data_IF_003873131406
#
_entry.id   IF_003873131406
#
_cell.length_a   1.000
_cell.length_b   1.000
_cell.length_c   1.000
_cell.angle_alpha   90.00
_cell.angle_beta   90.00
_cell.angle_gamma   90.00
#
_symmetry.space_group_name_H-M   'P 1'
#
loop_
_entity.id
_entity.type
_entity.pdbx_description
1 polymer ?
#
# COMPACT_ATOMS: atom_id res chain seq x y z
N UNK A 1 7.71 14.42 14.41
CA UNK A 1 7.68 14.23 15.87
C UNK A 1 7.65 12.96 16.37
N UNK A 2 6.98 12.48 15.94
CA UNK A 2 6.80 10.84 15.92
C UNK A 2 8.20 9.68 16.03
N UNK A 3 9.06 10.27 14.66
CA UNK A 3 10.36 9.57 14.64
C UNK A 3 11.39 10.29 15.35
N UNK A 4 11.21 11.56 16.28
CA UNK A 4 12.09 12.06 16.80
C UNK A 4 11.91 11.40 17.99
N UNK A 5 11.06 10.41 19.01
CA UNK A 5 11.10 9.77 19.56
C UNK A 5 11.19 8.32 19.69
N UNK A 6 12.69 8.40 19.60
CA UNK A 6 13.48 6.89 19.82
C UNK A 6 13.19 5.74 20.93
N UNK A 7 11.88 5.70 21.71
CA UNK A 7 11.84 4.70 22.55
C UNK A 7 11.30 3.65 21.48
N UNK A 8 11.98 2.88 21.36
CA UNK A 8 11.60 1.36 20.61
C UNK A 8 9.85 0.88 20.45
N UNK A 9 9.71 0.87 22.20
CA UNK A 9 8.13 0.14 22.19
C UNK A 9 7.23 1.24 21.62
N UNK A 10 7.41 2.59 21.62
CA UNK A 10 6.33 3.45 21.34
C UNK A 10 5.98 3.29 20.02
N UNK A 11 7.66 3.42 19.03
CA UNK A 11 6.99 3.05 17.54
C UNK A 11 6.90 2.06 16.73
N UNK A 12 6.81 1.21 17.75
CA UNK A 12 5.71 -0.35 16.89
C UNK A 12 4.39 0.34 17.25
N UNK A 13 3.84 0.54 18.22
CA UNK A 13 2.20 1.36 18.13
C UNK A 13 2.07 1.82 17.27
N UNK A 14 2.88 2.87 16.82
CA UNK A 14 2.54 3.74 15.41
C UNK A 14 2.30 3.06 14.34
N UNK A 15 2.87 1.95 14.19
CA UNK A 15 2.97 1.34 12.52
C UNK A 15 2.21 1.22 12.09
N UNK A 16 1.14 0.44 12.72
CA UNK A 16 -0.17 0.52 11.86
C UNK A 16 -1.04 1.53 11.56
N UNK A 17 -1.50 2.35 12.23
CA UNK A 17 -2.23 3.52 12.44
C UNK A 17 -1.39 4.75 11.08
N UNK A 18 0.12 4.57 10.58
CA UNK A 18 1.03 5.15 10.05
C UNK A 18 0.58 3.99 8.38
N UNK A 19 0.85 3.19 8.54
CA UNK A 19 1.01 2.37 7.58
C UNK A 19 -0.41 2.19 6.81
N UNK A 20 -1.41 2.32 7.88
CA UNK A 20 -3.21 2.18 6.99
C UNK A 20 -3.19 3.36 6.48
N UNK A 21 -3.20 4.91 7.51
CA UNK A 21 -3.13 6.16 6.74
C UNK A 21 -2.57 6.24 5.63
N UNK A 22 -0.92 5.88 5.04
CA UNK A 22 -0.38 5.97 4.18
C UNK A 22 -0.89 5.00 2.96
N UNK A 23 -1.35 3.84 3.31
CA UNK A 23 -2.25 3.21 2.50
C UNK A 23 -3.66 3.77 1.63
N UNK A 24 -4.08 4.67 2.41
CA UNK A 24 -5.37 4.28 2.57
C UNK A 24 -5.37 6.15 1.77
N UNK A 25 -4.09 6.75 1.89
CA UNK A 25 -4.29 7.92 1.12
C UNK A 25 -3.70 7.48 -0.50
N UNK A 26 -2.96 6.45 -0.80
CA UNK A 26 -2.56 6.22 -1.68
C UNK A 26 -4.13 5.60 -2.50
N UNK A 27 -4.93 4.39 -1.78
CA UNK A 27 -5.98 4.14 -2.42
C UNK A 27 -6.78 5.17 -2.90
N UNK A 28 -6.93 6.62 -2.15
CA UNK A 28 -7.97 7.84 -2.43
C UNK A 28 -7.58 8.15 -3.82
N UNK A 29 -6.09 8.44 -3.66
CA UNK A 29 -5.50 9.42 -4.86
C UNK A 29 -5.82 8.51 -6.03
N UNK A 30 -5.24 7.58 -6.07
CA UNK A 30 -5.52 6.56 -7.62
C UNK A 30 -7.31 6.33 -7.99
N UNK A 31 -8.45 6.57 -6.51
CA UNK A 31 -9.87 6.41 -7.04
C UNK A 31 -9.68 7.93 -7.90
N UNK A 32 -9.44 9.16 -7.02
CA UNK A 32 -9.33 10.06 -7.95
C UNK A 32 -8.95 10.50 -8.92
N UNK A 33 -7.84 9.84 -9.57
CA UNK A 33 -7.35 9.81 -10.84
C UNK A 33 -8.60 8.63 -11.59
N UNK A 34 -8.65 8.00 -11.24
CA UNK A 34 -9.87 6.97 -12.27
C UNK A 34 -11.09 8.19 -12.20
N UNK A 35 -11.65 8.55 -11.16
CA UNK A 35 -12.68 9.25 -11.26
C UNK A 35 -12.58 10.50 -11.78
N UNK A 36 -11.47 11.08 -12.50
CA UNK A 36 -11.26 11.92 -13.63
C UNK A 36 -11.66 11.73 -14.84
N UNK A 37 -11.97 10.04 -15.49
CA UNK A 37 -11.80 9.57 -16.57
C UNK A 37 -13.59 8.72 -16.62
N UNK A 38 -14.13 8.42 -15.33
CA UNK A 38 -15.30 7.83 -15.15
C UNK A 38 -16.65 8.74 -15.63
N UNK A 39 -17.26 8.26 -16.84
CA UNK A 39 -18.51 9.08 -17.06
C UNK A 39 -19.30 8.52 -16.50
N UNK A 40 -19.48 7.35 -15.58
CA UNK A 40 -20.95 7.10 -15.41
C UNK A 40 -20.48 7.21 -13.92
N UNK A 41 -21.45 6.57 -13.50
CA UNK A 41 -21.55 7.09 -11.57
C UNK A 41 -20.28 5.97 -10.97
N UNK A 42 -19.44 4.94 -11.18
CA UNK A 42 -18.35 4.54 -11.44
C UNK A 42 -18.25 3.17 -10.42
N UNK A 43 -20.59 3.02 -10.28
CA UNK A 43 -20.34 1.77 -9.78
C UNK A 43 -19.36 0.16 -9.71
N UNK A 44 -19.55 0.02 -11.27
CA UNK A 44 -18.94 -1.41 -11.99
C UNK A 44 -17.33 -1.05 -11.13
N UNK A 45 -16.65 -0.06 -11.34
CA UNK A 45 -15.31 0.55 -11.19
C UNK A 45 -15.07 -0.34 -9.97
N UNK A 46 -15.97 0.82 -8.60
CA UNK A 46 -16.01 0.32 -7.38
C UNK A 46 -15.99 -0.95 -6.79
N UNK A 47 -17.04 -1.83 -7.52
CA UNK A 47 -17.47 -3.66 -7.57
C UNK A 47 -16.31 -4.33 -7.65
N UNK A 48 -15.45 -3.75 -8.77
CA UNK A 48 -14.58 -4.51 -9.20
C UNK A 48 -12.92 -4.30 -8.79
N UNK A 49 -13.11 -3.01 -8.49
CA UNK A 49 -11.67 -2.97 -7.61
C UNK A 49 -11.40 -2.71 -6.19
N UNK A 50 -12.64 -2.46 -5.44
CA UNK A 50 -12.70 -2.25 -4.09
C UNK A 50 -11.88 -1.46 -3.58
N UNK A 51 -11.06 -1.97 -2.71
CA UNK A 51 -9.47 -1.20 -1.99
C UNK A 51 -8.33 -2.08 -2.40
N UNK A 52 -8.26 -2.89 -3.99
CA UNK A 52 -6.82 -3.51 -4.32
C UNK A 52 -6.11 -2.46 -4.75
N UNK A 53 -5.15 -1.86 -4.59
CA UNK A 53 -4.42 -0.72 -5.18
C UNK A 53 -3.83 -1.05 -6.42
N UNK A 54 -3.53 -2.02 -6.94
CA UNK A 54 -3.83 -2.83 -8.30
C UNK A 54 -4.10 -3.05 -9.14
N UNK A 55 -5.32 -3.59 -8.71
CA UNK A 55 -6.42 -3.45 -9.22
C UNK A 55 -7.10 -1.84 -10.48
N UNK A 56 -6.97 -0.95 -9.13
CA UNK A 56 -7.39 0.18 -9.39
C UNK A 56 -6.37 0.86 -10.46
N UNK A 57 -4.78 0.74 -9.86
CA UNK A 57 -3.45 0.87 -10.74
C UNK A 57 -4.03 0.32 -12.04
N UNK A 58 -4.09 -1.13 -12.55
CA UNK A 58 -4.72 -1.60 -13.77
C UNK A 58 -5.70 -1.04 -14.59
N UNK A 59 -7.10 -0.73 -13.41
CA UNK A 59 -8.15 0.30 -13.92
C UNK A 59 -7.67 1.70 -14.96
N UNK A 60 -6.55 2.30 -14.22
CA UNK A 60 -6.40 3.37 -14.89
C UNK A 60 -5.38 3.76 -16.12
N UNK A 61 -4.19 2.80 -16.02
CA UNK A 61 -3.46 2.19 -16.96
C UNK A 61 -3.84 3.14 -18.33
N UNK A 62 -4.83 2.94 -18.74
CA UNK A 62 -5.07 2.75 -20.36
C UNK A 62 -5.15 4.90 -20.01
N UNK A 63 -5.84 5.36 -18.92
CA UNK A 63 -6.02 6.74 -18.92
C UNK A 63 -4.81 7.90 -18.81
N UNK A 64 -3.56 6.56 -18.40
CA UNK A 64 -2.62 7.98 -18.04
C UNK A 64 -1.18 7.10 -18.87
N UNK A 65 -1.84 6.78 -20.09
CA UNK A 65 -0.46 6.13 -20.18
C UNK A 65 1.01 7.11 -20.98
N UNK A 66 -0.06 8.18 -21.41
CA UNK A 66 1.50 9.14 -21.76
C UNK A 66 2.31 9.70 -20.72
N UNK A 67 1.43 9.89 -19.46
CA UNK A 67 1.70 9.89 -18.50
C UNK A 67 3.12 8.50 -17.57
N UNK A 68 2.92 7.51 -18.20
CA UNK A 68 3.74 6.14 -18.15
C UNK A 68 5.05 6.35 -18.99
N UNK A 69 4.55 6.60 -20.44
CA UNK A 69 5.46 6.29 -21.50
C UNK A 69 6.62 8.01 -20.33
N UNK A 70 6.09 8.73 -20.16
CA UNK A 70 6.97 9.85 -19.54
C UNK A 70 7.85 9.55 -19.02
N UNK A 71 7.68 8.60 -17.68
CA UNK A 71 8.50 7.82 -16.87
C UNK A 71 8.31 6.32 -16.63
N UNK A 72 8.04 5.14 -17.49
CA UNK A 72 8.25 4.39 -17.07
C UNK A 72 8.85 3.22 -15.79
N UNK A 73 10.16 4.05 -15.94
CA UNK A 73 11.12 3.74 -14.65
C UNK A 73 10.05 3.86 -12.95
N UNK A 74 9.66 5.05 -13.04
CA UNK A 74 8.75 5.40 -11.96
C UNK A 74 7.58 4.50 -11.26
N UNK A 75 6.81 4.39 -12.77
CA UNK A 75 5.43 3.53 -12.89
C UNK A 75 5.68 1.73 -12.45
N UNK A 76 6.80 0.99 -13.13
CA UNK A 76 7.62 -0.04 -13.13
C UNK A 76 7.46 -0.08 -11.36
N UNK A 77 8.43 0.63 -10.39
CA UNK A 77 8.64 0.83 -9.35
C UNK A 77 7.66 1.00 -7.71
N UNK A 78 6.82 2.02 -8.10
CA UNK A 78 5.42 2.23 -7.77
C UNK A 78 4.54 0.70 -7.83
N UNK A 79 4.35 0.34 -8.96
CA UNK A 79 3.64 -1.05 -9.32
C UNK A 79 4.72 -2.52 -8.91
N UNK A 80 5.67 -2.14 -8.81
CA UNK A 80 6.19 -3.09 -7.75
C UNK A 80 6.17 -3.00 -6.23
N UNK A 81 5.82 -2.16 -5.96
CA UNK A 81 5.86 -1.90 -4.34
C UNK A 81 4.06 -2.23 -3.67
N UNK A 82 3.47 -1.91 -5.45
CA UNK A 82 1.84 -2.39 -4.86
C UNK A 82 1.41 -3.80 -4.98
N UNK A 83 2.32 -4.37 -5.54
CA UNK A 83 2.37 -5.85 -5.83
C UNK A 83 2.90 -6.36 -4.85
N UNK A 84 4.11 -6.13 -3.87
CA UNK A 84 4.62 -6.45 -2.25
C UNK A 84 3.83 -6.41 -1.48
N UNK A 85 3.08 -5.11 -1.51
CA UNK A 85 2.18 -4.57 0.01
C UNK A 85 0.96 -5.81 -0.39
N UNK A 86 0.55 -6.18 -1.48
CA UNK A 86 -0.74 -6.82 -2.14
C UNK A 86 -1.10 -7.85 -1.02
N UNK A 87 -0.04 -9.15 -1.05
CA UNK A 87 0.21 -10.13 -0.13
C UNK A 87 -0.35 -9.74 1.20
N UNK A 88 -0.05 -8.75 1.96
CA UNK A 88 -0.28 -8.12 3.28
C UNK A 88 -1.12 -7.63 3.26
N UNK A 89 -1.95 -7.04 2.79
CA UNK A 89 -3.06 -5.67 2.88
C UNK A 89 -4.04 -5.51 1.56
N UNK A 90 -4.00 -6.77 1.22
CA UNK A 90 -5.36 -6.54 -0.23
C UNK A 90 -6.50 -6.21 -0.25
N UNK A 91 -6.88 -6.10 0.98
CA UNK A 91 -8.78 -5.88 1.18
C UNK A 91 -8.44 -4.68 1.98
N UNK A 92 -7.20 -3.94 2.38
CA UNK A 92 -7.26 -2.58 3.46
C UNK A 92 -7.77 -2.96 4.78
N UNK A 93 -7.53 -4.41 5.41
CA UNK A 93 -7.77 -4.94 6.81
C UNK A 93 -6.18 -4.93 7.88
N UNK A 94 -5.85 -5.31 7.06
CA UNK A 94 -4.33 -5.69 7.74
C UNK A 94 -3.61 -4.46 9.13
N UNK A 95 -3.68 -3.45 8.09
CA UNK A 95 -3.19 -2.67 8.85
C UNK A 95 -4.01 -1.29 9.97
N UNK A 96 -5.69 -1.78 9.11
CA UNK A 96 -6.71 -1.56 10.31
C UNK A 96 -7.09 -2.56 11.41
N UNK A 97 -6.76 -3.47 10.89
CA UNK A 97 -6.96 -4.22 12.83
C UNK A 97 -5.71 -5.30 12.66
N UNK A 98 -5.32 -5.28 13.72
CA UNK A 98 -4.19 -6.57 13.95
C UNK A 98 -4.68 -8.05 13.79
N UNK A 99 -5.94 -8.24 13.95
CA UNK A 99 -6.63 -9.32 13.84
C UNK A 99 -7.77 -9.73 13.01
N UNK A 100 -7.56 -11.01 12.16
CA UNK A 100 -8.77 -11.02 11.04
C UNK A 100 -9.64 -12.05 11.82
N UNK A 101 -10.92 -11.81 11.89
CA UNK A 101 -12.52 -12.76 12.13
C UNK A 101 -12.84 -13.04 11.25
N UNK A 102 -12.48 -14.62 10.74
CA UNK A 102 -12.90 -15.61 10.51
C UNK A 102 -14.73 -16.13 11.09
N UNK A 103 -15.50 -16.43 10.49
CA UNK A 103 -17.34 -16.06 10.58
C UNK A 103 -17.28 -17.34 9.82
N UNK A 104 -17.13 -18.74 10.58
CA UNK A 104 -17.65 -19.91 9.88
C UNK A 104 -19.13 -19.91 10.57
N UNK A 105 -20.29 -20.62 9.45
CA UNK A 105 -21.37 -20.83 9.75
C UNK A 105 -21.70 -22.33 9.74
N UNK A 106 -22.16 -23.06 11.07
CA UNK A 106 -22.65 -24.65 11.14
C UNK A 106 -23.33 -24.70 10.00
N UNK A 107 -23.61 -25.77 8.92
CA UNK A 107 -24.15 -25.99 8.44
C UNK A 107 -25.68 -26.70 8.57
N UNK A 108 -25.29 -27.33 10.09
CA UNK A 108 -26.49 -27.47 10.25
C UNK A 108 -27.50 -26.99 11.26
N UNK A 109 -26.52 -26.29 12.23
CA UNK A 109 -27.31 -26.01 13.07
C UNK A 109 -27.36 -24.25 13.35
N UNK A 110 -26.70 -23.90 12.07
CA UNK A 110 -26.62 -22.24 12.01
C UNK A 110 -26.05 -21.51 12.93
N UNK A 111 -25.31 -22.15 13.61
CA UNK A 111 -24.90 -21.56 14.66
C UNK A 111 -22.78 -21.01 14.04
N UNK A 112 -22.92 -19.74 14.57
CA UNK A 112 -21.57 -18.59 14.40
C UNK A 112 -20.53 -19.30 15.20
N UNK A 113 -19.84 -19.95 14.49
CA UNK A 113 -18.20 -20.09 14.92
C UNK A 113 -17.35 -18.94 14.58
N UNK A 114 -16.90 -18.12 15.42
CA UNK A 114 -15.75 -17.24 15.44
C UNK A 114 -14.22 -17.68 15.60
N UNK A 115 -13.38 -17.08 14.53
CA UNK A 115 -12.24 -17.75 14.89
C UNK A 115 -10.99 -16.48 14.21
N UNK A 116 -10.11 -16.17 15.60
CA UNK A 116 -9.77 -14.81 15.24
C UNK A 116 -8.26 -15.44 15.07
N UNK A 117 -7.60 -14.66 13.60
CA UNK A 117 -6.12 -14.93 12.70
C UNK A 117 -5.49 -13.91 13.21
N UNK A 118 -4.53 -13.73 13.67
CA UNK A 118 -3.45 -12.46 13.12
C UNK A 118 -3.17 -12.32 11.98
N UNK A 119 -2.93 -10.97 11.20
CA UNK A 119 -2.41 -10.50 9.94
C UNK A 119 -1.03 -11.26 9.94
N UNK A 120 -0.58 -10.90 10.82
CA UNK A 120 1.37 -10.96 10.71
C UNK A 120 1.42 -11.93 12.07
N UNK A 121 1.95 -12.94 11.39
CA UNK A 121 2.64 -14.12 12.46
C UNK A 121 3.78 -13.79 12.62
N UNK A 122 4.34 -14.26 13.75
CA UNK A 122 6.22 -13.92 14.21
C UNK A 122 6.64 -12.33 14.48
N UNK A 123 8.15 -12.03 14.70
CA UNK A 123 8.42 -10.88 14.86
C UNK A 123 8.80 -10.17 13.23
N UNK A 124 8.33 -9.44 13.45
CA UNK A 124 8.42 -8.57 12.15
C UNK A 124 9.27 -6.75 11.99
N UNK A 125 10.40 -6.74 11.53
CA UNK A 125 11.51 -5.62 11.58
C UNK A 125 10.78 -4.55 10.58
N UNK A 126 10.54 -3.32 10.31
CA UNK A 126 10.06 -2.45 9.55
C UNK A 126 10.60 -1.28 9.69
N UNK A 127 11.54 -1.07 8.97
CA UNK A 127 12.27 0.65 9.55
C UNK A 127 11.32 1.87 8.98
N UNK A 128 10.72 2.40 9.62
CA UNK A 128 9.64 3.27 9.59
C UNK A 128 9.83 4.68 8.76
N UNK A 129 10.96 4.90 8.64
CA UNK A 129 11.44 6.04 7.90
C UNK A 129 11.63 5.41 6.23
N UNK A 130 11.92 4.53 5.87
CA UNK A 130 12.06 4.20 4.57
C UNK A 130 10.73 3.75 4.21
N UNK A 131 9.91 3.08 5.09
CA UNK A 131 8.33 3.11 4.83
C UNK A 131 8.10 4.19 4.57
N UNK A 132 8.13 4.93 5.15
CA UNK A 132 7.48 6.86 5.19
C UNK A 132 7.79 7.34 3.62
N UNK A 133 9.00 7.16 3.55
CA UNK A 133 9.95 7.87 2.31
C UNK A 133 9.00 7.42 0.83
N UNK A 134 8.88 5.82 1.09
CA UNK A 134 8.43 5.20 0.02
C UNK A 134 7.03 5.54 -0.40
N UNK A 135 6.20 5.69 0.35
CA UNK A 135 4.65 5.68 0.70
C UNK A 135 4.45 7.37 -0.33
N UNK A 136 5.52 8.34 0.60
CA UNK A 136 5.61 10.15 0.30
C UNK A 136 6.11 9.82 -1.44
N UNK A 137 7.03 8.92 -1.96
CA UNK A 137 7.59 9.06 -3.19
C UNK A 137 6.26 8.73 -4.09
N UNK A 138 5.08 7.33 -4.16
CA UNK A 138 4.72 7.16 -4.33
C UNK A 138 3.25 8.00 -4.91
N UNK A 139 3.25 8.47 -3.51
CA UNK A 139 2.24 10.04 -3.41
C UNK A 139 2.55 11.29 -4.17
N UNK A 140 3.33 11.28 -4.58
CA UNK A 140 4.33 12.08 -5.58
C UNK A 140 4.27 11.99 -7.13
N UNK A 141 4.28 10.50 -7.19
CA UNK A 141 4.35 10.00 -8.53
C UNK A 141 2.28 10.04 -8.87
N UNK A 142 2.08 9.48 -7.89
CA UNK A 142 0.29 9.60 -8.05
C UNK A 142 -0.10 11.22 -8.21
N UNK A 143 -0.03 12.30 -7.88
CA UNK A 143 0.19 13.27 -7.94
C UNK A 143 0.58 14.33 -8.84
N UNK A 144 1.64 13.71 -9.50
CA UNK A 144 2.05 14.44 -11.04
C UNK A 144 1.23 13.38 -11.91
N UNK A 145 0.71 11.90 -11.96
CA UNK A 145 -0.37 11.86 -12.62
C UNK A 145 -1.78 12.36 -12.40
N UNK A 146 -2.29 13.03 -11.68
CA UNK A 146 -3.23 13.55 -11.44
C UNK A 146 -3.39 15.21 -12.06
N UNK A 147 -2.12 15.56 -12.03
CA UNK A 147 -2.09 16.77 -12.34
C UNK A 147 -1.72 16.97 -14.01
N UNK A 148 -1.26 15.81 -14.36
CA UNK A 148 -0.88 15.66 -15.95
C UNK A 148 0.65 16.34 -16.03
N UNK A 149 1.69 16.13 -14.85
CA UNK A 149 2.95 17.06 -14.38
C UNK A 149 4.14 16.01 -14.73
N UNK A 150 5.21 15.76 -15.57
CA UNK A 150 6.27 15.21 -15.83
C UNK A 150 7.72 15.63 -14.44
N UNK A 151 7.31 14.27 -13.87
CA UNK A 151 8.07 14.10 -12.52
C UNK A 151 9.65 13.48 -13.07
N UNK A 152 10.64 13.77 -12.26
CA UNK A 152 12.00 13.76 -12.05
C UNK A 152 12.22 12.12 -11.24
N UNK A 153 12.13 11.09 -12.22
CA UNK A 153 12.18 9.92 -11.32
C UNK A 153 13.71 9.82 -10.65
N UNK A 154 14.55 10.55 -11.04
CA UNK A 154 16.23 10.68 -10.19
C UNK A 154 16.12 10.34 -8.91
N UNK A 155 15.29 10.83 -8.21
CA UNK A 155 15.15 11.04 -6.75
C UNK A 155 14.54 9.88 -6.11
N UNK A 156 13.93 8.77 -7.11
CA UNK A 156 13.33 7.75 -6.60
C UNK A 156 14.21 6.65 -6.29
N UNK A 157 15.88 6.58 -7.21
CA UNK A 157 16.74 5.63 -7.01
C UNK A 157 17.40 5.81 -5.74
N UNK A 158 17.29 6.46 -4.93
CA UNK A 158 17.84 6.87 -3.57
C UNK A 158 17.45 5.76 -2.47
N UNK A 159 16.14 4.79 -3.00
CA UNK A 159 15.22 4.21 -1.94
C UNK A 159 15.18 3.12 -1.93
N UNK A 160 16.16 1.86 -2.32
CA UNK A 160 16.08 0.56 -2.44
C UNK A 160 15.71 0.09 -1.01
N UNK A 161 14.62 -0.13 -0.97
CA UNK A 161 13.82 -1.35 0.33
C UNK A 161 13.33 -1.95 -0.39
N UNK A 162 13.79 -3.32 0.24
CA UNK A 162 13.18 -4.71 -0.41
C UNK A 162 12.84 -4.95 1.28
N UNK A 163 11.81 -5.61 1.44
CA UNK A 163 10.85 -6.70 2.26
C UNK A 163 11.82 -7.79 1.95
N UNK A 164 12.34 -8.09 2.90
CA UNK A 164 13.32 -9.23 2.67
C UNK A 164 12.75 -10.10 4.06
N UNK A 165 12.52 -11.86 3.49
CA UNK A 165 12.26 -12.82 4.48
C UNK A 165 13.19 -13.42 4.69
N UNK A 166 13.86 -13.62 5.70
CA UNK A 166 15.25 -14.08 6.20
C UNK A 166 14.58 -14.96 7.53
N UNK A 167 14.49 -16.37 7.67
CA UNK A 167 14.38 -16.90 8.71
C UNK A 167 12.60 -17.37 8.90
N UNK A 168 11.78 -16.19 8.19
CA UNK A 168 10.37 -16.14 8.63
C UNK A 168 10.03 -14.37 9.53
N UNK A 169 11.07 -13.82 9.69
CA UNK A 169 10.79 -12.59 10.08
C UNK A 169 11.16 -11.55 8.79
N UNK A 170 10.62 -10.60 8.37
CA UNK A 170 10.41 -9.76 7.41
C UNK A 170 11.36 -8.38 7.60
N UNK A 171 12.23 -8.00 6.76
CA UNK A 171 13.27 -7.01 6.77
C UNK A 171 13.06 -6.00 5.89
N UNK A 172 12.29 -4.63 6.46
CA UNK A 172 12.79 -3.63 5.62
C UNK A 172 14.47 -3.13 5.88
N UNK A 173 15.13 -3.21 4.70
CA UNK A 173 16.63 -2.89 4.57
C UNK A 173 16.60 -1.46 3.86
N UNK A 174 16.52 -0.02 4.70
CA UNK A 174 17.34 0.82 3.46
C UNK A 174 18.67 0.51 3.81
N UNK A 175 18.54 0.18 2.13
CA UNK A 175 20.34 0.73 1.57
C UNK A 175 20.13 2.43 1.21
N UNK A 176 21.03 2.61 2.61
CA UNK A 176 21.39 3.92 1.95
C UNK A 176 22.70 4.06 2.02
N UNK A 177 22.89 4.07 0.38
CA UNK A 177 24.17 4.09 -0.24
C UNK A 177 24.73 5.45 0.43
N UNK A 178 26.14 5.59 0.34
CA UNK A 178 26.85 7.13 0.90
C UNK A 178 27.18 6.97 -0.25
#
# INVERSE_FOLDING_TARGET
YILERQRIGELDCYFFPVAYLYRHSLELKLKAIAFKYIEDSGEIFIKETFHNLIKILEYIEPFIRDEINTDEDAYLWMKALFEDMNPIDKDSDAFRYPFKIEIRKDEIWGDKQYTIKKFFEGQKHINLIAFANKMEIVFDILCSYYENKKKRYEEYKKYNTVFLEEGGEYYCQSVIGY
#
